data_IF_798452014852
#
_entry.id   IF_798452014852
#
_cell.length_a   1.000
_cell.length_b   1.000
_cell.length_c   1.000
_cell.angle_alpha   90.00
_cell.angle_beta   90.00
_cell.angle_gamma   90.00
#
_symmetry.space_group_name_H-M   'P 1'
#
loop_
_entity.id
_entity.type
_entity.pdbx_description
1 polymer ?
#
# COMPACT_ATOMS: atom_id res chain seq x y z
N UNK A 1 9.19 17.15 16.54
CA UNK A 1 8.80 17.49 15.05
C UNK A 1 7.73 17.84 14.79
N UNK A 2 6.66 18.79 13.82
CA UNK A 2 5.34 19.14 13.73
C UNK A 2 5.02 18.40 12.60
N UNK A 3 4.38 18.23 12.67
CA UNK A 3 3.03 17.80 11.34
C UNK A 3 3.67 18.07 10.06
N UNK A 4 3.00 20.13 10.33
CA UNK A 4 3.80 20.59 9.14
C UNK A 4 5.00 20.79 8.77
N UNK A 5 5.74 20.49 9.91
CA UNK A 5 7.71 20.64 9.50
C UNK A 5 7.95 19.35 8.98
N UNK A 6 7.46 18.28 9.26
CA UNK A 6 7.69 16.87 9.11
C UNK A 6 6.96 17.30 6.90
N UNK A 7 5.94 17.58 7.22
CA UNK A 7 5.64 17.28 5.49
C UNK A 7 6.61 18.43 4.55
N UNK A 8 6.44 19.79 5.25
CA UNK A 8 7.85 20.49 4.28
C UNK A 8 9.06 20.03 4.14
N UNK A 9 9.30 19.58 5.03
CA UNK A 9 11.19 19.13 5.14
C UNK A 9 11.11 18.12 4.09
N UNK A 10 10.20 16.81 4.06
CA UNK A 10 10.49 15.45 3.34
C UNK A 10 9.54 15.46 1.83
N UNK A 11 8.78 16.30 1.84
CA UNK A 11 7.30 16.14 1.24
C UNK A 11 7.23 17.45 0.49
N UNK A 12 7.78 18.53 0.59
CA UNK A 12 7.69 19.57 0.27
C UNK A 12 6.12 20.19 -0.10
N UNK A 13 5.55 19.88 0.70
CA UNK A 13 4.40 20.37 1.03
C UNK A 13 4.24 20.96 2.22
N UNK A 14 2.59 21.66 2.04
CA UNK A 14 2.04 22.07 3.41
C UNK A 14 0.60 21.80 3.66
N UNK A 15 0.49 21.89 4.76
CA UNK A 15 -0.81 20.93 5.68
C UNK A 15 -2.01 20.95 4.80
N UNK A 16 -2.10 22.07 4.10
CA UNK A 16 -3.33 22.46 3.11
C UNK A 16 -3.11 21.64 1.95
N UNK A 17 -2.08 21.56 1.72
CA UNK A 17 -1.81 20.93 0.01
C UNK A 17 -2.03 19.37 0.92
N UNK A 18 -1.80 18.83 1.54
CA UNK A 18 -1.88 17.15 1.95
C UNK A 18 -3.58 17.71 2.20
N UNK A 19 -4.42 18.60 2.67
CA UNK A 19 -6.08 17.92 3.00
C UNK A 19 -6.61 17.94 1.59
N UNK A 20 -6.05 19.05 0.65
CA UNK A 20 -6.40 19.18 -0.55
C UNK A 20 -6.02 17.86 -1.30
N UNK A 21 -5.27 16.76 -1.19
CA UNK A 21 -4.89 15.67 -1.67
C UNK A 21 -6.08 14.79 -1.25
N UNK A 22 -6.20 14.79 -0.07
CA UNK A 22 -6.91 13.60 0.80
C UNK A 22 -8.37 14.09 0.32
N UNK A 23 -8.72 15.34 0.23
CA UNK A 23 -10.38 15.55 -0.51
C UNK A 23 -10.50 15.04 -1.71
N UNK A 24 -9.61 15.87 -2.42
CA UNK A 24 -9.54 14.53 -4.33
C UNK A 24 -9.84 13.26 -4.20
N UNK A 25 -9.39 12.61 -2.93
CA UNK A 25 -9.01 11.12 -2.82
C UNK A 25 -10.30 10.56 -1.87
N UNK A 26 -11.48 11.83 -1.92
CA UNK A 26 -12.73 11.05 -1.23
C UNK A 26 -12.21 10.98 0.58
N UNK A 27 -11.15 11.43 0.80
CA UNK A 27 -11.06 10.75 2.29
C UNK A 27 -10.38 8.98 1.89
N UNK A 28 -10.06 8.65 1.23
CA UNK A 28 -9.92 7.64 0.83
C UNK A 28 -8.14 7.44 1.21
N UNK A 29 -7.54 6.32 1.21
CA UNK A 29 -6.95 5.34 0.62
C UNK A 29 -6.81 5.17 -0.92
N UNK A 30 -5.97 5.51 -1.64
CA UNK A 30 -6.01 5.71 -3.14
C UNK A 30 -5.70 4.22 -3.70
N UNK A 31 -5.19 3.43 -3.32
CA UNK A 31 -4.73 1.57 -3.33
C UNK A 31 -6.49 1.17 -2.73
N UNK A 32 -6.55 0.60 -1.85
CA UNK A 32 -7.92 0.11 -1.13
C UNK A 32 -8.99 0.67 -0.87
N UNK A 33 -8.92 1.92 -1.22
CA UNK A 33 -10.10 2.51 -1.12
C UNK A 33 -10.94 2.81 0.33
N UNK A 34 -10.21 2.35 1.30
CA UNK A 34 -11.07 2.31 2.63
C UNK A 34 -10.66 3.98 3.32
N UNK A 35 -11.48 4.54 3.95
CA UNK A 35 -11.42 5.74 4.40
C UNK A 35 -10.49 6.19 5.29
N UNK A 36 -10.13 7.23 5.38
CA UNK A 36 -8.93 7.35 6.27
C UNK A 36 -9.20 7.31 7.60
N UNK A 37 -10.36 7.40 8.36
CA UNK A 37 -11.39 7.11 9.37
C UNK A 37 -10.87 5.37 9.98
N UNK A 38 -10.76 4.54 9.21
CA UNK A 38 -11.02 3.20 9.53
C UNK A 38 -9.44 2.97 9.85
N UNK A 39 -8.80 3.78 9.79
CA UNK A 39 -7.22 4.01 10.06
C UNK A 39 -6.70 4.41 11.54
N UNK A 40 -5.46 3.83 12.32
CA UNK A 40 -5.51 4.27 13.53
C UNK A 40 -4.27 5.43 13.31
N UNK A 41 -3.56 5.73 11.79
CA UNK A 41 -3.24 6.23 11.71
C UNK A 41 -3.21 7.62 9.84
N UNK A 42 -2.89 8.19 9.97
CA UNK A 42 -2.97 9.28 8.95
C UNK A 42 -2.25 8.74 7.72
N UNK A 43 -2.92 8.56 6.40
CA UNK A 43 -2.17 8.27 4.77
C UNK A 43 -0.79 8.73 5.03
N UNK A 44 -0.34 7.72 4.30
CA UNK A 44 1.15 8.35 4.22
C UNK A 44 1.39 8.99 2.49
N UNK A 45 1.68 9.86 2.64
CA UNK A 45 2.44 10.56 0.90
C UNK A 45 3.45 9.55 0.25
N UNK A 46 2.51 9.20 -0.37
CA UNK A 46 3.54 8.05 -1.40
C UNK A 46 3.74 9.06 -2.54
N UNK A 47 5.29 8.77 -3.53
CA UNK A 47 5.73 9.40 -4.14
C UNK A 47 6.73 8.53 -5.25
N UNK A 48 7.34 9.22 -6.21
CA UNK A 48 7.94 8.33 -7.34
C UNK A 48 9.50 8.69 -6.94
N UNK A 49 10.46 7.49 -6.70
CA UNK A 49 11.53 7.70 -5.87
C UNK A 49 12.38 8.66 -7.05
N UNK A 50 12.19 8.35 -8.29
CA UNK A 50 13.36 8.47 -9.59
C UNK A 50 12.68 10.00 -9.99
N UNK A 51 11.25 10.77 -10.02
CA UNK A 51 10.72 12.16 -10.65
C UNK A 51 10.48 12.62 -9.47
N UNK A 52 10.85 12.45 -8.25
CA UNK A 52 10.03 13.43 -7.03
C UNK A 52 8.17 12.86 -7.06
N UNK A 53 7.89 13.01 -8.03
CA UNK A 53 6.39 13.23 -7.99
C UNK A 53 5.52 12.78 -6.91
N UNK A 54 4.59 13.51 -6.37
CA UNK A 54 3.85 12.65 -5.26
C UNK A 54 3.04 12.46 -5.81
N UNK A 55 2.31 10.87 -5.73
CA UNK A 55 1.33 10.24 -6.48
C UNK A 55 -0.01 10.44 -5.59
N UNK A 56 -0.22 10.22 -4.37
CA UNK A 56 -1.06 9.67 -3.59
C UNK A 56 -0.83 9.79 -2.19
N UNK A 57 -2.13 9.77 -1.43
CA UNK A 57 -1.99 9.25 0.06
C UNK A 57 -2.78 7.52 0.19
N UNK A 58 -1.69 6.97 0.91
CA UNK A 58 -1.65 5.56 0.79
C UNK A 58 -2.03 5.04 2.38
N UNK A 59 -2.92 3.69 2.81
CA UNK A 59 -2.88 3.52 4.48
C UNK A 59 -1.56 2.91 4.76
N UNK A 60 -0.73 2.97 5.82
CA UNK A 60 0.26 2.48 6.37
C UNK A 60 0.79 0.81 5.23
N UNK A 61 -0.38 -0.08 4.96
CA UNK A 61 -0.02 -1.31 4.83
C UNK A 61 0.13 -1.29 3.40
N UNK A 62 -0.75 -0.60 2.33
CA UNK A 62 -0.86 -0.12 1.27
C UNK A 62 0.49 0.40 0.51
N UNK A 63 0.94 1.65 1.38
CA UNK A 63 2.24 2.10 1.15
C UNK A 63 3.66 1.21 1.73
N UNK A 64 3.90 0.17 2.33
CA UNK A 64 4.50 -0.41 2.47
C UNK A 64 4.84 -1.70 2.18
N UNK A 65 3.58 -2.05 2.10
CA UNK A 65 3.32 -3.93 1.19
C UNK A 65 3.01 -3.63 0.35
N UNK A 66 2.18 -3.02 -1.00
CA UNK A 66 1.92 -3.45 -1.78
C UNK A 66 2.68 -2.34 -2.42
N UNK A 67 3.04 -1.34 -2.42
CA UNK A 67 3.95 -0.51 -3.46
C UNK A 67 5.52 -0.29 -3.20
N UNK A 68 6.00 -0.15 -1.57
CA UNK A 68 7.10 -0.05 -0.81
C UNK A 68 7.92 -0.91 -1.47
N UNK A 69 7.01 -2.38 -1.62
CA UNK A 69 7.52 -3.76 -2.13
C UNK A 69 7.84 -4.32 -3.45
N UNK A 70 7.36 -3.61 -4.00
CA UNK A 70 6.62 -3.81 -5.74
C UNK A 70 6.84 -2.14 -6.44
N UNK A 71 7.91 -2.02 -7.02
CA UNK A 71 8.22 -1.08 -7.61
C UNK A 71 8.41 -0.76 -9.38
N UNK A 72 8.27 -1.77 -9.54
CA UNK A 72 7.84 -2.63 -10.86
C UNK A 72 6.52 -2.77 -11.35
N UNK A 73 5.60 -1.62 -11.96
CA UNK A 73 4.70 -1.69 -12.50
C UNK A 73 3.87 -2.89 -13.36
N UNK A 74 5.54 -2.69 -13.98
CA UNK A 74 4.92 -4.30 -15.09
C UNK A 74 5.05 -5.70 -14.96
N UNK A 75 5.48 -5.60 -13.54
CA UNK A 75 5.49 -7.09 -12.79
C UNK A 75 4.27 -7.25 -12.53
N UNK A 76 3.63 -6.05 -11.70
CA UNK A 76 2.40 -5.95 -10.80
C UNK A 76 0.94 -6.58 -11.99
N UNK A 77 1.12 -5.83 -13.12
CA UNK A 77 0.37 -6.07 -13.86
C UNK A 77 0.36 -7.65 -14.76
N UNK A 78 1.52 -8.62 -15.16
CA UNK A 78 1.77 -9.57 -15.01
C UNK A 78 1.19 -10.47 -13.83
N UNK A 79 1.26 -9.83 -12.76
CA UNK A 79 0.34 -10.34 -11.49
C UNK A 79 -1.04 -10.96 -11.72
N UNK A 80 -1.39 -9.85 -11.87
CA UNK A 80 -2.82 -9.36 -12.31
C UNK A 80 -3.45 -10.14 -13.21
N UNK A 81 -2.95 -10.45 -14.51
CA UNK A 81 -2.84 -11.29 -15.17
C UNK A 81 -2.79 -12.84 -14.70
N UNK A 82 -2.06 -12.88 -14.37
CA UNK A 82 -1.85 -14.43 -13.47
C UNK A 82 -2.75 -15.08 -12.77
N UNK A 83 -2.62 -14.29 -11.93
CA UNK A 83 -4.12 -14.34 -10.96
C UNK A 83 -5.25 -14.97 -12.08
N UNK A 84 -5.63 -14.07 -12.80
CA UNK A 84 -7.19 -13.85 -13.78
C UNK A 84 -6.94 -15.55 -14.25
N UNK A 85 -6.19 -15.67 -15.19
CA UNK A 85 -5.94 -16.72 -16.17
C UNK A 85 -6.47 -17.99 -15.84
N UNK A 86 -5.86 -18.29 -14.61
CA UNK A 86 -6.24 -19.69 -14.27
C UNK A 86 -5.44 -21.00 -14.97
N UNK A 87 -6.06 -22.00 -14.22
CA UNK A 87 -6.18 -23.59 -15.33
C UNK A 87 -7.09 -24.04 -15.06
N UNK A 88 -7.90 -25.10 -16.04
CA UNK A 88 -8.98 -26.25 -15.39
C UNK A 88 -8.61 -27.20 -14.42
N UNK A 89 -7.40 -27.11 -13.65
CA UNK A 89 -6.94 -27.70 -12.88
C UNK A 89 -7.00 -27.53 -11.53
N UNK A 90 -7.59 -28.43 -10.43
CA UNK A 90 -8.05 -27.97 -9.22
C UNK A 90 -7.47 -28.68 -8.30
N UNK A 91 -6.78 -27.78 -6.65
CA UNK A 91 -5.77 -28.58 -5.73
C UNK A 91 -7.21 -29.59 -4.88
N UNK A 92 -6.98 -30.54 -4.49
CA UNK A 92 -7.39 -31.67 -3.62
C UNK A 92 -8.39 -30.92 -2.45
N UNK A 93 -9.18 -30.67 -2.32
CA UNK A 93 -10.17 -30.30 -1.06
C UNK A 93 -9.87 -30.81 0.30
N UNK A 94 -9.39 -31.80 0.15
CA UNK A 94 -8.45 -32.48 1.38
C UNK A 94 -7.08 -32.12 1.60
N UNK A 95 -6.61 -31.51 1.15
CA UNK A 95 -4.93 -30.87 1.67
C UNK A 95 -5.30 -31.00 3.47
N UNK A 96 -4.13 -31.86 3.81
CA UNK A 96 -4.13 -32.07 5.16
C UNK A 96 -3.45 -30.74 5.39
N UNK A 97 -3.78 -29.80 6.50
CA UNK A 97 -2.67 -28.59 6.76
C UNK A 97 -1.53 -28.79 7.47
N UNK A 98 -0.19 -28.76 6.63
CA UNK A 98 0.92 -28.54 7.13
C UNK A 98 0.93 -27.87 8.42
N UNK A 99 1.36 -28.97 9.63
CA UNK A 99 1.57 -28.27 11.31
C UNK A 99 2.64 -27.51 10.84
N UNK A 100 2.49 -26.10 11.58
CA UNK A 100 3.36 -25.30 11.69
C UNK A 100 4.76 -25.61 12.33
N UNK A 101 5.60 -25.60 12.06
CA UNK A 101 7.18 -26.16 12.37
C UNK A 101 7.18 -25.40 13.79
N UNK A 102 7.42 -26.30 14.91
CA UNK A 102 7.25 -25.81 16.22
C UNK A 102 8.79 -25.33 15.98
N UNK A 103 8.95 -23.95 16.00
CA UNK A 103 10.28 -22.76 16.69
C UNK A 103 10.44 -23.72 18.21
N UNK A 104 11.98 -24.39 18.12
CA UNK A 104 12.77 -24.71 19.10
C UNK A 104 13.09 -23.32 19.81
N UNK A 105 12.24 -23.14 21.11
CA UNK A 105 12.73 -22.32 21.53
C UNK A 105 14.47 -22.72 22.32
N UNK A 106 15.19 -22.42 22.10
CA UNK A 106 16.50 -21.96 22.81
C UNK A 106 16.41 -20.72 23.73
#
# INVERSE_FOLDING_TARGET
MSRSSHLQRYFGITEEQYDELLEKQGGCCAICDRHHSEFKTRLAVDHDHSTLRIRGLLCNYCNRYRVGRHRDASLLRRIADYIEQGTDWYVPANRKKRRPRKKKNE
#
